data_IF_626737558601
#
_entry.id   IF_626737558601
#
_cell.length_a   1.000
_cell.length_b   1.000
_cell.length_c   1.000
_cell.angle_alpha   90.00
_cell.angle_beta   90.00
_cell.angle_gamma   90.00
#
_symmetry.space_group_name_H-M   'P 1'
#
loop_
_entity.id
_entity.type
_entity.pdbx_description
1 polymer ?
#
# COMPACT_ATOMS: atom_id res chain seq x y z
N UNK A 1 -6.83 -26.52 5.15
CA UNK A 1 -6.01 -25.37 6.10
C UNK A 1 -6.76 -24.14 6.11
N UNK A 2 -6.77 -23.49 7.43
CA UNK A 2 -7.61 -22.54 7.84
C UNK A 2 -7.01 -20.89 7.09
N UNK A 3 -8.26 -20.51 6.59
CA UNK A 3 -8.41 -19.58 5.81
C UNK A 3 -9.61 -18.76 6.65
N UNK A 4 -9.17 -16.96 6.12
CA UNK A 4 -10.43 -16.15 6.58
C UNK A 4 -11.20 -15.90 5.02
N UNK A 5 -12.66 -16.18 5.23
CA UNK A 5 -13.28 -16.31 3.87
C UNK A 5 -14.54 -15.35 3.93
N UNK A 6 -14.71 -14.84 3.07
CA UNK A 6 -16.36 -14.79 2.70
C UNK A 6 -17.00 -15.23 1.61
N UNK A 7 -18.33 -15.03 1.37
CA UNK A 7 -19.07 -15.89 0.29
C UNK A 7 -20.62 -15.43 0.41
N UNK A 8 -20.70 -15.43 -1.05
CA UNK A 8 -21.91 -14.45 -1.13
C UNK A 8 -22.70 -14.12 -2.12
N UNK A 9 -24.02 -13.17 -2.63
CA UNK A 9 -24.25 -12.01 -3.32
C UNK A 9 -23.37 -11.08 -2.17
N UNK A 10 -22.66 -10.04 -2.71
CA UNK A 10 -21.98 -8.57 -1.91
C UNK A 10 -23.19 -7.24 -1.98
N UNK A 11 -23.41 -6.52 -1.52
CA UNK A 11 -22.12 -6.08 -0.62
C UNK A 11 -21.82 -7.09 0.69
N UNK A 12 -20.71 -7.11 1.33
CA UNK A 12 -21.08 -8.04 2.81
C UNK A 12 -20.38 -6.29 3.88
N UNK A 13 -20.33 -6.97 4.95
CA UNK A 13 -20.00 -6.64 6.22
C UNK A 13 -18.32 -8.05 6.41
N UNK A 14 -17.65 -6.57 7.55
CA UNK A 14 -16.81 -7.20 8.09
C UNK A 14 -16.95 -8.11 8.99
N UNK A 15 -17.95 -7.82 9.77
CA UNK A 15 -19.06 -9.23 10.36
C UNK A 15 -19.37 -10.85 9.93
N UNK A 16 -19.16 -10.49 8.35
CA UNK A 16 -19.44 -11.95 7.75
C UNK A 16 -18.27 -12.89 7.38
N UNK A 17 -16.98 -12.49 7.90
CA UNK A 17 -15.84 -12.69 7.31
C UNK A 17 -15.74 -14.05 8.77
N UNK A 18 -15.40 -15.24 8.33
CA UNK A 18 -15.30 -16.72 8.90
C UNK A 18 -14.11 -16.98 8.70
N UNK A 19 -13.60 -17.96 9.94
CA UNK A 19 -12.29 -18.60 9.83
C UNK A 19 -12.88 -19.68 9.96
N UNK A 20 -12.93 -20.42 8.77
CA UNK A 20 -13.05 -21.80 7.91
C UNK A 20 -11.96 -22.81 7.78
N UNK A 21 -11.82 -23.75 7.90
CA UNK A 21 -11.17 -25.20 7.01
C UNK A 21 -11.66 -25.23 5.65
N UNK A 22 -11.08 -25.00 4.99
CA UNK A 22 -10.34 -25.30 3.49
C UNK A 22 -9.77 -26.19 2.38
N UNK A 23 -9.88 -26.16 1.65
CA UNK A 23 -8.86 -27.23 0.53
C UNK A 23 -7.31 -26.39 0.99
N UNK A 24 -6.25 -26.62 0.73
CA UNK A 24 -5.42 -26.59 0.37
C UNK A 24 -4.95 -25.64 -0.99
N UNK A 25 -4.15 -24.72 -1.33
CA UNK A 25 -4.04 -24.34 -2.77
C UNK A 25 -2.95 -25.73 -3.32
N UNK A 26 -3.05 -25.66 -4.68
CA UNK A 26 -1.88 -25.95 -5.56
C UNK A 26 -1.14 -25.50 -6.61
N UNK A 27 -0.20 -24.89 -7.05
CA UNK A 27 0.36 -23.91 -7.55
C UNK A 27 0.10 -24.14 -8.97
N UNK A 28 -0.13 -23.34 -9.94
CA UNK A 28 -0.40 -24.10 -11.50
C UNK A 28 1.13 -23.73 -12.09
N UNK A 29 1.55 -24.12 -13.18
CA UNK A 29 2.91 -24.47 -13.68
C UNK A 29 3.23 -23.06 -13.79
N UNK A 30 3.11 -21.89 -13.37
CA UNK A 30 4.12 -20.40 -13.52
C UNK A 30 3.71 -19.93 -11.60
N UNK A 31 3.51 -21.04 -11.05
CA UNK A 31 3.04 -20.35 -9.69
C UNK A 31 4.22 -20.55 -8.63
N UNK A 32 4.13 -20.22 -7.76
CA UNK A 32 4.68 -20.35 -6.19
C UNK A 32 3.26 -20.82 -5.05
N UNK A 33 3.75 -21.55 -4.45
CA UNK A 33 2.87 -21.77 -3.13
C UNK A 33 3.47 -21.49 -1.58
N UNK A 34 2.90 -20.65 -0.71
CA UNK A 34 3.28 -19.76 -0.12
C UNK A 34 3.11 -20.35 0.96
N UNK A 35 3.63 -21.06 2.05
CA UNK A 35 3.45 -20.83 3.47
C UNK A 35 3.23 -19.65 4.28
N UNK A 36 2.21 -19.14 4.27
CA UNK A 36 2.31 -17.54 4.86
C UNK A 36 2.39 -17.83 6.69
N UNK A 37 3.41 -16.54 6.47
CA UNK A 37 3.79 -16.19 8.50
C UNK A 37 3.53 -15.04 8.58
N UNK A 38 3.21 -14.45 8.34
CA UNK A 38 3.03 -12.76 8.23
C UNK A 38 1.56 -11.75 7.09
N UNK A 39 1.20 -11.17 7.45
CA UNK A 39 0.05 -10.79 6.63
C UNK A 39 -0.54 -9.00 6.89
N UNK A 40 0.05 -8.55 6.22
CA UNK A 40 0.30 -6.35 6.34
C UNK A 40 -1.75 -6.52 6.00
N UNK A 41 -2.13 -5.56 7.11
CA UNK A 41 -3.71 -5.23 6.53
C UNK A 41 -3.93 -4.15 6.26
N UNK A 42 -4.97 -4.24 5.09
CA UNK A 42 -4.73 -2.77 3.95
C UNK A 42 -6.11 -2.33 3.94
N UNK A 43 -6.59 -1.05 3.91
CA UNK A 43 -8.02 -0.50 3.40
C UNK A 43 -8.35 -1.44 2.53
N UNK A 44 -7.50 -1.49 0.95
CA UNK A 44 -7.83 -2.37 -0.07
C UNK A 44 -8.67 -3.68 0.89
N UNK A 45 -8.60 -4.34 1.87
CA UNK A 45 -8.93 -5.66 1.72
C UNK A 45 -9.89 -5.59 2.66
N UNK A 46 -10.42 -4.75 3.20
CA UNK A 46 -11.87 -4.65 3.74
C UNK A 46 -12.62 -4.18 2.05
N UNK A 47 -11.59 -3.09 1.85
CA UNK A 47 -13.02 -2.25 0.56
C UNK A 47 -13.27 -3.56 -0.33
N UNK A 48 -12.63 -4.57 -0.66
CA UNK A 48 -12.90 -5.74 -1.59
C UNK A 48 -14.00 -6.21 -0.58
N UNK A 49 -13.94 -6.58 0.57
CA UNK A 49 -15.02 -7.33 1.47
C UNK A 49 -16.34 -6.58 0.79
N UNK A 50 -16.47 -5.07 1.13
CA UNK A 50 -17.54 -4.60 1.51
C UNK A 50 -18.23 -4.43 -0.39
N UNK A 51 -17.48 -4.60 -1.42
CA UNK A 51 -17.85 -4.31 -3.02
C UNK A 51 -17.96 -5.45 -3.49
N UNK A 52 -17.25 -6.87 -3.05
CA UNK A 52 -17.06 -7.80 -4.01
C UNK A 52 -18.23 -8.75 -3.54
N UNK A 53 -18.16 -9.91 -4.55
CA UNK A 53 -19.46 -10.67 -4.77
C UNK A 53 -18.81 -11.67 -4.94
N UNK A 54 -19.20 -13.41 -4.20
CA UNK A 54 -18.37 -14.82 -4.70
C UNK A 54 -18.90 -15.70 -4.75
N UNK A 55 -19.16 -16.64 -5.07
CA UNK A 55 -20.23 -17.41 -5.29
C UNK A 55 -19.48 -19.00 -4.48
N UNK A 56 -18.41 -18.52 -4.41
CA UNK A 56 -17.46 -20.27 -3.98
C UNK A 56 -16.88 -19.03 -2.40
N UNK A 57 -16.48 -19.73 -1.52
CA UNK A 57 -15.40 -18.96 -0.21
C UNK A 57 -14.20 -18.10 -1.00
N UNK A 58 -14.03 -16.85 -0.66
CA UNK A 58 -13.05 -16.45 -1.32
C UNK A 58 -12.09 -16.00 -0.02
N UNK A 59 -10.93 -16.03 -0.10
CA UNK A 59 -9.88 -16.03 0.88
C UNK A 59 -9.94 -14.65 1.14
N UNK A 60 -9.69 -13.32 1.78
CA UNK A 60 -9.17 -12.24 1.51
C UNK A 60 -7.91 -12.22 2.27
N UNK A 61 -7.08 -10.92 2.02
CA UNK A 61 -5.66 -10.36 2.16
C UNK A 61 -5.06 -9.84 0.98
N UNK A 62 -4.49 -9.29 0.92
CA UNK A 62 -3.03 -8.85 -0.40
C UNK A 62 -1.95 -9.18 -0.09
N UNK A 63 -1.47 -8.61 0.93
CA UNK A 63 0.58 -8.34 1.56
C UNK A 63 0.57 -9.79 2.58
N UNK A 64 1.79 -10.62 1.54
CA UNK A 64 2.26 -11.98 2.24
C UNK A 64 3.56 -11.78 2.14
N UNK A 65 3.84 -12.21 3.52
CA UNK A 65 5.73 -12.42 3.88
C UNK A 65 5.30 -13.90 4.29
N UNK A 66 6.26 -14.64 3.95
CA UNK A 66 5.99 -16.42 3.86
C UNK A 66 7.29 -17.64 3.48
N UNK A 67 7.39 -18.18 3.43
CA UNK A 67 8.12 -19.84 2.94
C UNK A 67 7.70 -20.22 1.55
N UNK A 68 8.26 -20.57 0.67
CA UNK A 68 8.10 -21.31 -0.74
C UNK A 68 7.96 -22.64 0.03
N UNK A 69 7.17 -23.29 -0.23
CA UNK A 69 6.58 -24.84 0.15
C UNK A 69 6.45 -25.89 -1.62
N UNK A 70 6.19 -25.19 -2.41
CA UNK A 70 6.11 -25.87 -3.29
C UNK A 70 5.97 -24.94 -4.61
N UNK A 71 6.26 -25.34 -5.75
CA UNK A 71 6.96 -24.50 -6.93
C UNK A 71 6.20 -24.72 -8.42
N UNK A 72 5.47 -24.14 -9.15
CA UNK A 72 4.85 -24.80 -10.42
C UNK A 72 6.12 -25.64 -11.73
N UNK A 73 5.54 -26.29 -12.54
CA UNK A 73 6.89 -26.93 -13.62
C UNK A 73 7.78 -26.01 -14.21
N UNK A 74 6.96 -24.39 -14.32
CA UNK A 74 7.85 -23.69 -15.47
C UNK A 74 8.96 -22.52 -14.24
N UNK A 75 8.51 -22.71 -12.92
CA UNK A 75 9.73 -21.72 -11.98
C UNK A 75 10.93 -22.32 -11.94
N UNK A 76 11.54 -21.50 -12.23
CA UNK A 76 13.37 -21.99 -12.29
C UNK A 76 13.69 -21.10 -11.37
N UNK A 77 13.49 -19.86 -10.77
CA UNK A 77 14.60 -18.70 -10.07
C UNK A 77 13.48 -18.82 -8.33
N UNK A 78 12.61 -19.65 -7.94
CA UNK A 78 12.79 -19.99 -7.61
C UNK A 78 13.11 -21.01 -6.78
N UNK A 79 12.64 -21.77 -4.90
CA UNK A 79 13.04 -23.05 -4.63
C UNK A 79 12.66 -23.18 -3.26
N UNK A 80 12.02 -24.18 -3.34
CA UNK A 80 11.18 -24.80 -1.53
C UNK A 80 12.55 -23.82 -0.89
N UNK A 81 11.74 -23.69 0.98
CA UNK A 81 12.52 -23.09 1.67
C UNK A 81 12.87 -21.56 1.51
N UNK A 82 12.63 -21.00 0.54
CA UNK A 82 13.34 -19.22 0.49
C UNK A 82 11.85 -18.70 0.97
N UNK A 83 12.60 -17.77 1.95
CA UNK A 83 11.54 -16.84 2.11
C UNK A 83 11.35 -15.71 1.55
N UNK A 84 9.95 -15.48 1.13
CA UNK A 84 9.09 -14.70 0.02
C UNK A 84 8.37 -13.96 0.39
N UNK A 85 7.91 -12.65 0.33
CA UNK A 85 7.06 -11.23 0.12
C UNK A 85 6.34 -10.95 -0.94
N UNK A 86 5.15 -10.44 -1.30
CA UNK A 86 4.71 -9.99 -2.39
C UNK A 86 3.77 -9.25 -1.96
N UNK A 87 2.93 -8.61 -2.87
CA UNK A 87 1.34 -7.52 -3.10
C UNK A 87 0.53 -8.71 -3.81
N UNK A 88 -0.51 -9.49 -3.43
CA UNK A 88 -1.16 -10.30 -4.05
C UNK A 88 -2.28 -9.57 -5.29
N UNK A 89 -2.77 -10.34 -5.59
CA UNK A 89 -3.73 -9.54 -6.70
C UNK A 89 -5.23 -10.08 -6.12
N UNK A 90 -6.35 -9.04 -6.24
CA UNK A 90 -7.42 -8.95 -5.91
C UNK A 90 -8.83 -9.55 -6.02
N UNK A 91 -8.14 -10.29 -7.28
CA UNK A 91 -9.19 -10.83 -8.07
C UNK A 91 -8.79 -12.32 -7.95
N UNK A 92 -8.16 -12.67 -6.82
CA UNK A 92 -7.75 -13.92 -6.74
C UNK A 92 -8.01 -14.04 -4.96
N UNK A 93 -7.82 -15.46 -4.53
CA UNK A 93 -8.06 -16.07 -2.94
C UNK A 93 -6.61 -15.32 -2.70
N UNK A 94 -6.60 -14.92 -1.27
CA UNK A 94 -5.66 -13.77 -0.70
C UNK A 94 -4.55 -14.61 0.17
N UNK A 95 -4.51 -14.06 1.33
CA UNK A 95 -3.10 -14.19 2.12
C UNK A 95 -3.95 -14.53 3.50
N UNK A 96 -4.58 -13.87 3.88
CA UNK A 96 -5.37 -14.41 5.57
C UNK A 96 -5.66 -15.56 5.37
N UNK A 97 -4.73 -16.77 5.15
CA UNK A 97 -4.81 -18.07 5.12
C UNK A 97 -3.18 -18.95 5.08
N UNK A 98 -3.49 -20.01 5.79
CA UNK A 98 -1.75 -20.67 6.26
C UNK A 98 -0.91 -20.98 4.71
N UNK A 99 -1.87 -21.12 3.96
CA UNK A 99 -1.25 -21.21 2.59
C UNK A 99 -1.86 -20.22 1.33
N UNK A 100 -1.00 -20.29 0.48
CA UNK A 100 -1.66 -18.87 -0.65
C UNK A 100 -0.85 -19.83 -1.62
N UNK A 101 -0.85 -18.54 -3.20
CA UNK A 101 -0.67 -18.97 -4.40
C UNK A 101 -0.33 -17.52 -5.01
N UNK A 102 0.75 -17.46 -6.00
CA UNK A 102 1.09 -16.23 -6.42
C UNK A 102 1.69 -16.65 -7.73
N UNK A 103 1.49 -16.06 -8.80
CA UNK A 103 2.53 -15.95 -9.63
C UNK A 103 4.46 -15.75 -9.38
N UNK A 104 5.08 -16.37 -9.79
CA UNK A 104 6.94 -16.16 -9.11
C UNK A 104 6.82 -14.54 -9.70
N UNK A 105 6.49 -14.21 -10.61
CA UNK A 105 6.85 -12.74 -11.17
C UNK A 105 7.05 -11.83 -10.33
N UNK A 106 5.65 -12.16 -9.42
CA UNK A 106 5.32 -10.87 -8.18
C UNK A 106 6.03 -10.59 -7.35
N UNK A 107 7.23 -11.96 -6.84
CA UNK A 107 7.05 -12.45 -5.68
C UNK A 107 8.89 -11.37 -5.63
N UNK A 108 9.38 -11.05 -4.10
CA UNK A 108 10.38 -10.63 -3.95
C UNK A 108 11.54 -11.96 -3.13
N UNK A 109 12.49 -12.46 -2.75
CA UNK A 109 13.24 -12.95 -1.58
C UNK A 109 12.93 -11.84 -0.37
N UNK A 110 12.90 -12.50 0.63
CA UNK A 110 12.71 -11.23 2.16
C UNK A 110 14.69 -11.32 2.60
N UNK A 111 15.25 -10.84 2.80
CA UNK A 111 16.44 -10.52 3.43
C UNK A 111 16.70 -11.42 4.89
N UNK A 112 17.73 -11.88 5.07
CA UNK A 112 17.65 -12.95 6.22
C UNK A 112 17.60 -12.22 7.46
N UNK A 113 17.98 -10.80 8.01
CA UNK A 113 18.12 -9.52 8.82
C UNK A 113 16.62 -8.93 9.01
N UNK A 114 15.15 -9.98 7.69
CA UNK A 114 14.20 -8.92 8.06
C UNK A 114 13.28 -9.62 8.19
N UNK A 115 12.28 -9.57 9.10
CA UNK A 115 11.60 -10.21 9.63
C UNK A 115 10.26 -10.27 9.23
N UNK A 116 9.49 -11.33 9.39
CA UNK A 116 8.04 -11.83 8.34
C UNK A 116 7.24 -10.51 8.45
N UNK A 117 7.30 -9.91 9.80
CA UNK A 117 6.16 -9.37 9.61
C UNK A 117 7.05 -7.60 9.56
N UNK A 118 7.83 -7.66 8.93
CA UNK A 118 8.25 -5.87 8.67
C UNK A 118 7.92 -6.08 7.42
N UNK A 119 8.69 -7.73 7.11
CA UNK A 119 8.20 -7.93 5.14
C UNK A 119 6.53 -7.43 4.61
N UNK A 120 5.83 -7.99 6.02
CA UNK A 120 4.40 -8.01 5.66
C UNK A 120 4.03 -6.37 5.65
N UNK A 121 4.23 -5.79 6.42
CA UNK A 121 3.96 -4.00 6.65
C UNK A 121 4.21 -3.79 5.63
N UNK A 122 5.52 -4.17 4.87
CA UNK A 122 6.22 -3.20 3.36
C UNK A 122 5.53 -3.08 2.11
N UNK A 123 4.44 -3.60 2.07
CA UNK A 123 4.08 -4.44 0.65
C UNK A 123 2.83 -2.86 0.44
N UNK A 124 1.84 -3.37 0.21
CA UNK A 124 0.50 -2.06 -0.43
C UNK A 124 1.39 -0.79 -0.25
N UNK A 125 0.85 -0.12 0.96
CA UNK A 125 1.06 1.15 1.15
C UNK A 125 2.71 1.94 0.93
N UNK A 126 3.55 0.80 0.84
CA UNK A 126 4.95 0.94 0.13
C UNK A 126 4.93 1.34 -0.96
N UNK A 127 4.80 0.06 -1.72
CA UNK A 127 4.52 -0.44 -2.98
C UNK A 127 3.99 0.89 -3.67
N UNK A 128 2.78 1.36 -3.49
CA UNK A 128 2.08 2.12 -3.71
C UNK A 128 2.52 3.44 -3.77
N UNK A 129 3.60 3.57 -2.96
CA UNK A 129 4.28 5.25 -2.20
C UNK A 129 5.42 5.01 -3.31
N UNK A 130 6.23 4.00 -3.82
CA UNK A 130 7.53 3.96 -4.32
C UNK A 130 7.17 4.15 -5.71
N UNK A 131 5.74 3.29 -6.58
CA UNK A 131 5.39 4.07 -7.62
C UNK A 131 4.65 5.00 -8.00
N UNK A 132 4.49 5.58 -6.96
CA UNK A 132 4.11 7.06 -7.03
C UNK A 132 5.46 7.93 -7.51
N UNK A 133 6.45 8.01 -6.40
CA UNK A 133 7.84 8.75 -6.45
C UNK A 133 8.42 8.02 -8.20
N UNK A 134 9.34 6.82 -8.15
CA UNK A 134 9.83 6.20 -8.86
C UNK A 134 9.49 5.53 -10.49
N UNK A 135 7.64 5.77 -10.51
CA UNK A 135 7.26 5.34 -11.59
C UNK A 135 6.35 6.34 -12.32
N UNK A 136 6.02 7.44 -11.33
CA UNK A 136 5.06 8.04 -11.81
C UNK A 136 5.52 9.69 -11.80
N UNK A 137 6.25 9.90 -10.75
CA UNK A 137 6.54 11.38 -10.54
C UNK A 137 7.78 12.17 -11.39
N UNK A 138 7.35 13.07 -11.98
CA UNK A 138 8.59 14.17 -12.33
C UNK A 138 9.59 14.72 -11.60
N UNK A 139 10.66 14.30 -11.25
CA UNK A 139 11.14 14.65 -10.37
C UNK A 139 12.53 15.52 -10.64
N UNK A 140 12.60 15.88 -11.75
CA UNK A 140 14.01 16.62 -12.20
C UNK A 140 13.98 18.15 -11.63
N UNK A 141 13.21 18.76 -11.33
CA UNK A 141 13.49 20.11 -10.62
C UNK A 141 13.26 19.73 -8.68
N UNK A 142 13.61 18.89 -8.34
CA UNK A 142 13.30 18.14 -7.25
C UNK A 142 12.26 19.65 -6.41
N UNK A 143 10.80 18.82 -6.35
CA UNK A 143 9.55 19.84 -5.83
C UNK A 143 9.53 19.97 -4.46
N UNK A 144 8.89 20.63 -3.93
CA UNK A 144 8.10 20.36 -3.11
C UNK A 144 7.10 19.51 -2.93
N UNK A 145 6.93 18.36 -2.22
CA UNK A 145 6.33 17.75 -2.31
C UNK A 145 4.85 17.97 -1.08
N UNK A 146 3.38 18.08 -1.48
CA UNK A 146 2.46 18.00 -0.23
C UNK A 146 2.06 17.01 -0.20
N UNK A 147 1.88 15.57 0.42
CA UNK A 147 1.50 14.46 0.98
C UNK A 147 0.44 14.50 1.72
N UNK A 148 -0.92 14.16 1.20
CA UNK A 148 -1.82 13.81 2.30
C UNK A 148 -2.28 12.51 3.19
N UNK A 149 -2.63 13.13 3.93
CA UNK A 149 -2.82 11.90 4.99
C UNK A 149 -1.84 10.73 5.23
N UNK A 150 -0.52 11.72 5.85
CA UNK A 150 1.05 11.65 5.90
C UNK A 150 0.62 10.23 7.15
N UNK A 151 0.22 10.04 7.98
CA UNK A 151 0.06 9.54 9.37
C UNK A 151 -0.70 7.89 8.53
N UNK A 152 -0.87 8.14 7.15
CA UNK A 152 -1.12 6.24 6.93
C UNK A 152 -0.67 5.52 6.22
N UNK A 153 -0.39 4.34 6.04
CA UNK A 153 0.70 3.86 5.08
C UNK A 153 1.45 4.47 4.19
N UNK A 154 0.35 4.74 3.61
CA UNK A 154 1.13 5.54 1.52
C UNK A 154 2.38 6.67 2.02
N UNK A 155 1.17 7.51 2.92
CA UNK A 155 1.91 9.13 3.71
C UNK A 155 3.02 8.55 4.47
N UNK A 156 3.03 7.64 4.85
CA UNK A 156 4.40 7.52 5.92
C UNK A 156 5.63 6.53 5.25
N UNK A 157 5.46 6.22 4.48
CA UNK A 157 6.05 5.18 2.87
C UNK A 157 6.63 6.40 2.30
N UNK A 158 5.76 7.24 1.71
CA UNK A 158 6.05 8.56 1.04
C UNK A 158 6.96 9.68 1.72
N UNK A 159 6.84 10.01 2.61
CA UNK A 159 7.54 10.71 3.40
C UNK A 159 9.41 10.21 3.73
N UNK A 160 9.06 8.93 3.88
CA UNK A 160 10.37 8.39 3.68
C UNK A 160 11.22 8.43 2.47
N UNK A 161 10.96 7.81 1.52
CA UNK A 161 10.99 7.78 -0.08
C UNK A 161 11.49 9.61 -0.49
N UNK A 162 11.03 10.52 -0.03
CA UNK A 162 10.63 11.99 0.08
C UNK A 162 11.93 12.20 0.90
N UNK A 163 12.84 12.12 2.19
CA UNK A 163 13.59 11.83 2.79
C UNK A 163 14.75 11.46 2.14
N UNK A 164 14.62 10.33 1.52
CA UNK A 164 15.66 9.37 0.93
C UNK A 164 16.21 10.71 -0.54
N UNK A 165 15.25 11.04 -0.86
CA UNK A 165 15.71 12.17 -2.26
C UNK A 165 15.78 13.41 -1.74
N UNK A 166 15.83 13.84 -0.65
CA UNK A 166 16.17 14.99 -0.43
C UNK A 166 15.00 16.21 -0.19
N UNK A 167 13.45 15.78 -0.88
CA UNK A 167 12.63 16.56 -0.83
C UNK A 167 12.16 17.17 -0.22
N UNK A 168 11.81 18.66 -0.23
CA UNK A 168 10.98 18.98 0.79
C UNK A 168 9.48 18.85 0.98
N UNK A 169 8.93 18.54 1.99
CA UNK A 169 8.29 18.14 2.44
C UNK A 169 6.88 18.59 3.33
N UNK A 170 5.27 18.48 2.53
CA UNK A 170 4.30 18.95 3.70
C UNK A 170 3.55 17.89 3.93
N UNK A 171 3.28 17.71 4.89
CA UNK A 171 1.67 16.84 4.96
C UNK A 171 0.89 17.08 5.55
N UNK A 172 -0.57 16.33 5.28
CA UNK A 172 -1.76 16.91 6.75
C UNK A 172 -1.82 14.97 6.77
N UNK A 173 -2.11 15.71 8.44
CA UNK A 173 -2.17 14.53 9.31
C UNK A 173 -2.94 15.33 10.55
N UNK A 174 -3.55 14.23 10.83
CA UNK A 174 -4.71 14.38 12.30
C UNK A 174 -3.21 14.48 13.64
N UNK A 175 -3.88 15.61 14.86
CA UNK A 175 -3.08 15.57 16.06
C UNK A 175 -2.40 14.32 16.41
N UNK A 176 -3.43 12.94 16.81
CA UNK A 176 -3.39 11.89 16.94
C UNK A 176 -2.26 10.78 16.55
N UNK A 177 -2.33 11.33 15.13
CA UNK A 177 -0.78 10.79 14.25
C UNK A 177 0.35 11.30 13.86
N UNK A 178 0.39 12.72 14.17
CA UNK A 178 1.20 13.21 14.54
C UNK A 178 2.81 13.04 14.68
N UNK A 179 2.51 11.97 15.85
CA UNK A 179 4.09 11.38 16.67
C UNK A 179 5.01 10.34 15.37
N UNK A 180 3.55 9.71 14.33
CA UNK A 180 4.45 8.98 13.66
C UNK A 180 4.79 9.70 12.14
N UNK A 181 4.19 10.65 11.85
CA UNK A 181 5.26 11.70 10.99
C UNK A 181 6.49 12.24 11.49
N UNK A 182 6.38 12.95 11.97
CA UNK A 182 7.43 13.47 13.30
C UNK A 182 8.52 12.14 13.29
N UNK A 183 8.77 10.69 13.23
CA UNK A 183 9.17 9.87 13.62
C UNK A 183 10.19 9.27 12.04
N UNK A 184 9.07 9.61 11.12
CA UNK A 184 9.67 9.20 10.28
C UNK A 184 10.32 10.45 9.19
N UNK A 185 10.55 11.52 9.82
CA UNK A 185 11.43 12.93 9.12
C UNK A 185 10.77 13.94 8.27
N UNK A 186 9.27 14.18 8.43
CA UNK A 186 8.37 15.27 7.94
C UNK A 186 9.05 16.50 8.32
N UNK A 187 8.72 17.24 7.10
CA UNK A 187 9.36 18.43 7.28
C UNK A 187 7.90 19.31 7.46
N UNK A 188 7.29 20.26 7.34
CA UNK A 188 5.98 21.04 7.37
C UNK A 188 4.93 20.14 7.80
N UNK A 189 4.51 20.10 9.00
CA UNK A 189 2.92 19.23 9.63
C UNK A 189 1.60 20.27 9.71
N UNK A 190 0.97 19.78 8.65
CA UNK A 190 -0.64 20.47 8.79
C UNK A 190 -1.36 19.87 9.86
N UNK A 191 -2.15 20.49 10.40
CA UNK A 191 -3.47 19.59 11.09
C UNK A 191 -4.59 20.37 10.01
N UNK A 192 -4.79 18.87 9.40
CA UNK A 192 -6.09 19.36 8.77
C UNK A 192 -7.46 19.64 9.24
N UNK A 193 -7.88 19.15 11.01
CA UNK A 193 -8.70 19.91 11.90
C UNK A 193 -8.64 20.91 12.12
N UNK A 194 -7.18 21.73 12.28
CA UNK A 194 -7.26 22.76 12.68
C UNK A 194 -7.19 24.22 12.03
N UNK A 195 -6.78 23.34 10.72
CA UNK A 195 -5.96 24.68 9.75
C UNK A 195 -6.50 24.36 8.50
N UNK A 196 -6.90 25.64 7.41
CA UNK A 196 -7.20 25.42 5.92
C UNK A 196 -5.94 24.95 5.61
N UNK A 197 -5.65 24.41 4.67
CA UNK A 197 -4.64 23.21 4.37
C UNK A 197 -4.31 24.24 3.19
N UNK A 198 -5.22 24.37 2.37
CA UNK A 198 -4.59 25.22 0.77
C UNK A 198 -3.83 26.79 1.26
N UNK A 199 -4.25 27.36 2.79
CA UNK A 199 -3.79 28.34 3.10
C UNK A 199 -2.34 28.08 3.75
N UNK A 200 -2.54 27.01 4.22
CA UNK A 200 -1.14 26.61 5.16
C UNK A 200 -0.10 26.25 4.18
N UNK A 201 -0.39 25.58 2.71
CA UNK A 201 0.72 25.08 2.07
C UNK A 201 0.79 26.68 1.12
N UNK A 202 0.45 27.39 1.06
CA UNK A 202 0.64 28.49 0.25
C UNK A 202 1.59 29.51 1.21
N UNK A 203 1.21 29.39 2.49
CA UNK A 203 1.98 30.10 3.30
C UNK A 203 3.51 29.26 3.27
N UNK A 204 3.37 28.36 3.46
CA UNK A 204 4.76 27.27 3.72
C UNK A 204 5.46 27.33 2.62
N UNK A 205 5.30 27.70 1.31
CA UNK A 205 5.68 27.57 -0.01
C UNK A 205 6.03 29.08 -0.33
N UNK A 206 5.58 30.27 1.01
CA UNK A 206 5.57 31.89 0.03
C UNK A 206 4.43 31.83 -1.54
N UNK A 207 3.50 31.56 -1.49
CA UNK A 207 3.31 31.40 -2.13
C UNK A 207 3.12 30.78 -4.02
N UNK A 208 4.04 29.94 -4.10
CA UNK A 208 4.38 29.30 -5.29
C UNK A 208 3.31 28.17 -5.23
N UNK A 209 3.19 27.56 -4.42
CA UNK A 209 2.07 26.27 -4.35
C UNK A 209 3.23 25.47 -4.30
N UNK A 210 3.20 23.66 -4.05
CA UNK A 210 3.76 22.85 -4.19
C UNK A 210 4.03 22.11 -5.85
N UNK A 211 5.42 21.88 -5.88
CA UNK A 211 5.48 20.75 -7.88
C UNK A 211 4.85 19.77 -7.69
N UNK A 212 4.70 18.69 -6.19
CA UNK A 212 4.07 17.69 -6.59
C UNK A 212 3.16 17.45 -5.54
N UNK A 213 2.14 16.77 -5.55
CA UNK A 213 1.19 16.44 -5.25
C UNK A 213 1.15 15.06 -4.28
N UNK A 214 1.26 14.11 -3.73
CA UNK A 214 0.97 12.76 -3.64
C UNK A 214 -0.49 12.74 -2.74
N UNK A 215 -1.69 12.66 -3.79
CA UNK A 215 -3.13 12.35 -2.90
C UNK A 215 -3.78 10.82 -2.83
N UNK A 216 -4.03 10.81 -1.66
CA UNK A 216 -4.17 9.39 -0.99
C UNK A 216 -6.20 9.34 -0.77
N UNK A 217 -6.40 10.78 -0.81
CA UNK A 217 -7.62 10.94 -0.31
C UNK A 217 -8.80 10.88 -1.86
N UNK A 218 -8.40 11.25 -2.77
CA UNK A 218 -9.32 11.95 -3.60
C UNK A 218 -10.25 12.70 -3.66
N UNK A 219 -11.31 12.68 -4.55
CA UNK A 219 -12.73 13.59 -4.29
C UNK A 219 -12.09 14.91 -3.75
N UNK A 220 -13.07 15.96 -3.19
CA UNK A 220 -12.87 16.90 -2.97
C UNK A 220 -11.56 17.43 -2.10
N UNK A 221 -10.71 16.64 -1.47
CA UNK A 221 -8.94 17.01 -1.48
C UNK A 221 -8.45 17.08 -2.88
N UNK A 222 -8.68 16.18 -3.86
CA UNK A 222 -7.62 16.33 -5.46
C UNK A 222 -8.34 17.18 -5.94
N UNK A 223 -9.30 17.57 -5.75
CA UNK A 223 -10.34 19.00 -6.70
C UNK A 223 -9.02 20.11 -5.92
N UNK A 224 -9.25 19.91 -4.75
CA UNK A 224 -8.54 21.69 -4.03
C UNK A 224 -6.63 21.19 -4.51
N UNK A 225 -6.49 20.48 -5.08
CA UNK A 225 -4.64 19.98 -4.60
C UNK A 225 -4.35 20.98 -5.91
N UNK A 226 -5.33 21.22 -6.96
CA UNK A 226 -5.41 22.40 -8.22
C UNK A 226 -4.76 23.87 -7.65
N UNK A 227 -5.51 24.40 -6.39
CA UNK A 227 -5.04 25.90 -5.75
C UNK A 227 -3.88 25.90 -5.42
N UNK A 228 -3.53 24.55 -4.69
CA UNK A 228 -2.16 24.30 -4.14
C UNK A 228 -0.98 24.32 -5.02
N UNK A 229 -1.03 23.59 -6.13
CA UNK A 229 0.18 23.55 -6.79
C UNK A 229 0.95 24.62 -7.54
N UNK A 230 1.77 24.53 -7.70
CA UNK A 230 2.73 25.61 -8.62
C UNK A 230 2.31 25.34 -10.03
N UNK A 231 2.32 26.38 -10.59
CA UNK A 231 3.21 26.55 -12.62
C UNK A 231 3.94 25.02 -12.80
N UNK A 232 3.25 24.08 -13.50
CA UNK A 232 3.97 22.56 -14.36
C UNK A 232 3.97 22.06 -13.07
N UNK A 233 2.95 22.22 -12.01
CA UNK A 233 3.07 20.96 -11.14
C UNK A 233 2.32 19.38 -11.24
N UNK A 234 2.69 18.60 -10.77
CA UNK A 234 2.12 17.30 -11.05
C UNK A 234 1.15 16.81 -10.04
N UNK A 235 -0.36 16.03 -9.86
CA UNK A 235 -0.84 15.43 -8.97
C UNK A 235 -0.42 13.71 -9.25
N UNK A 236 0.31 13.04 -8.39
CA UNK A 236 -0.25 11.74 -8.29
C UNK A 236 -1.71 11.40 -7.21
N UNK A 237 -2.38 10.93 -7.98
CA UNK A 237 -3.46 10.44 -7.68
C UNK A 237 -3.85 8.91 -7.25
N UNK A 238 -4.26 8.65 -5.89
CA UNK A 238 -3.89 7.08 -5.67
C UNK A 238 -5.65 7.17 -4.88
N UNK A 239 -5.83 7.60 -4.51
CA UNK A 239 -7.41 7.88 -3.59
C UNK A 239 -8.61 7.59 -4.62
N UNK A 240 -9.39 7.07 -4.13
CA UNK A 240 -10.95 6.55 -4.77
C UNK A 240 -11.51 7.95 -5.42
N UNK A 241 -12.24 8.23 -5.81
CA UNK A 241 -13.41 9.51 -6.59
C UNK A 241 -12.58 10.57 -7.25
N UNK A 242 -11.76 10.18 -8.65
CA UNK A 242 -12.00 11.41 -9.65
C UNK A 242 -12.65 12.38 -9.42
N UNK A 243 -12.40 13.87 -9.56
CA UNK A 243 -13.40 14.85 -9.73
C UNK A 243 -14.11 14.81 -11.41
N UNK A 244 -15.71 15.13 -11.08
CA UNK A 244 -15.33 15.01 -12.71
C UNK A 244 -14.98 16.03 -13.52
N UNK A 245 -14.81 17.16 -13.22
CA UNK A 245 -13.82 18.44 -13.62
C UNK A 245 -13.01 18.81 -12.91
N UNK A 246 -11.60 19.10 -13.55
CA UNK A 246 -10.37 19.63 -12.66
C UNK A 246 -9.92 20.34 -14.01
N UNK A 247 -9.79 21.81 -13.16
CA UNK A 247 -8.99 22.77 -14.01
C UNK A 247 -7.69 22.75 -13.83
N UNK A 248 -6.79 22.10 -14.91
CA UNK A 248 -5.84 21.47 -15.29
C UNK A 248 -4.83 22.86 -16.10
N UNK A 249 -5.84 23.93 -16.73
CA UNK A 249 -5.08 24.50 -18.04
C UNK A 249 -4.68 25.96 -17.02
N UNK A 250 -5.15 26.60 -15.98
CA UNK A 250 -4.75 27.84 -15.27
C UNK A 250 -3.43 27.65 -14.43
N UNK A 251 -2.83 26.47 -14.27
CA UNK A 251 -1.69 26.28 -14.01
C UNK A 251 -0.65 25.30 -14.86
N UNK A 252 -1.38 24.92 -16.50
CA UNK A 252 -0.44 24.22 -16.92
C UNK A 252 -0.02 22.52 -15.96
N UNK A 253 -1.06 21.96 -15.46
CA UNK A 253 -0.49 20.96 -14.19
C UNK A 253 -1.16 19.40 -15.69
N UNK A 254 0.26 18.79 -14.45
CA UNK A 254 -0.03 17.09 -15.30
C UNK A 254 -0.75 16.76 -13.83
N UNK A 255 -1.73 15.64 -14.27
CA UNK A 255 -2.20 14.09 -12.95
C UNK A 255 -1.71 12.89 -13.41
N UNK A 256 -1.47 12.35 -12.62
CA UNK A 256 -1.04 10.77 -12.48
C UNK A 256 -1.75 9.91 -11.94
N UNK A 257 -2.33 8.61 -12.53
CA UNK A 257 -2.50 7.31 -11.61
C UNK A 257 -2.17 6.33 -11.05
N UNK A 258 -1.88 6.10 -9.83
CA UNK A 258 -1.11 5.12 -8.89
C UNK A 258 -1.67 3.87 -8.76
N UNK A 259 -1.67 2.74 -8.90
CA UNK A 259 -2.91 1.56 -8.42
C UNK A 259 -2.05 0.53 -9.09
N UNK A 260 -1.04 -0.42 -7.72
CA UNK A 260 -0.97 -1.37 -7.82
C UNK A 260 -1.34 -2.69 -8.51
N UNK A 261 -2.81 -2.95 -8.30
CA UNK A 261 -3.69 -3.64 -8.76
C UNK A 261 -3.62 -3.87 -10.17
N UNK A 262 -3.45 -2.65 -11.14
CA UNK A 262 -3.44 -2.58 -12.61
C UNK A 262 -2.45 -3.44 -12.96
N UNK A 263 -1.16 -3.77 -12.34
CA UNK A 263 -0.32 -4.17 -12.84
C UNK A 263 -1.07 -5.87 -13.17
N UNK A 264 -1.62 -6.62 -12.59
CA UNK A 264 -2.26 -7.29 -12.91
C UNK A 264 -3.44 -7.53 -13.09
N UNK A 265 -4.06 -6.51 -13.46
CA UNK A 265 -5.69 -6.06 -14.54
C UNK A 265 -4.65 -6.03 -16.12
N UNK A 266 -3.29 -5.84 -16.26
CA UNK A 266 -2.60 -5.50 -17.30
C UNK A 266 -2.47 -6.91 -18.24
N UNK A 267 -2.51 -8.18 -16.92
CA UNK A 267 -2.06 -8.90 -17.53
C UNK A 267 -0.70 -9.00 -18.41
N UNK A 268 0.22 -8.12 -18.24
CA UNK A 268 1.46 -7.64 -18.84
C UNK A 268 2.59 -8.30 -17.66
N UNK A 269 3.27 -9.25 -18.16
CA UNK A 269 4.03 -10.03 -17.10
C UNK A 269 5.13 -9.14 -17.17
N UNK A 270 5.85 -8.03 -17.20
CA UNK A 270 6.73 -7.04 -17.33
C UNK A 270 6.32 -6.28 -16.32
N UNK A 271 4.78 -5.30 -16.35
CA UNK A 271 3.84 -4.54 -15.10
C UNK A 271 3.42 -5.67 -13.97
N UNK A 272 3.28 -6.72 -14.16
CA UNK A 272 3.54 -7.95 -12.80
C UNK A 272 4.71 -8.20 -12.42
N UNK A 273 5.66 -8.32 -12.97
CA UNK A 273 7.53 -8.29 -12.79
C UNK A 273 7.57 -7.19 -11.68
N UNK A 274 7.44 -6.00 -12.05
CA UNK A 274 7.61 -5.04 -11.12
C UNK A 274 7.65 -4.76 -10.11
N UNK A 275 6.37 -5.53 -9.66
CA UNK A 275 5.60 -5.72 -8.30
C UNK A 275 6.56 -6.22 -7.58
N UNK A 276 7.73 -7.53 -8.03
CA UNK A 276 8.61 -8.01 -7.28
C UNK A 276 9.71 -7.33 -7.19
N UNK A 277 10.38 -6.48 -8.50
CA UNK A 277 11.43 -5.77 -8.37
C UNK A 277 11.21 -4.38 -7.39
N UNK A 278 9.96 -4.08 -6.83
CA UNK A 278 9.86 -3.11 -6.13
C UNK A 278 9.74 -3.42 -4.55
N UNK A 279 9.16 -4.55 -4.81
CA UNK A 279 9.24 -5.08 -3.39
C UNK A 279 10.88 -6.06 -2.89
N UNK A 280 11.78 -6.07 -3.66
CA UNK A 280 13.22 -6.44 -4.14
C UNK A 280 13.47 -4.83 -3.29
N UNK A 281 13.62 -4.12 -3.38
CA UNK A 281 14.20 -2.60 -3.43
C UNK A 281 13.55 -2.33 -1.88
N UNK A 282 12.32 -2.49 -1.28
CA UNK A 282 12.06 -2.21 -0.21
C UNK A 282 12.52 -3.18 0.69
N UNK A 283 12.76 -4.42 -0.09
CA UNK A 283 13.56 -5.60 0.85
C UNK A 283 15.05 -5.16 1.45
N UNK A 284 15.56 -4.64 0.42
CA UNK A 284 16.87 -4.25 0.63
C UNK A 284 17.15 -2.97 1.44
N UNK A 285 16.19 -2.24 1.39
CA UNK A 285 15.80 -0.66 2.40
C UNK A 285 15.76 -1.16 3.93
N UNK A 286 14.47 -2.26 4.08
CA UNK A 286 14.29 -2.75 5.21
C UNK A 286 15.86 -3.32 5.79
N UNK A 287 16.90 -4.09 5.32
CA UNK A 287 17.65 -4.77 5.56
C UNK A 287 18.74 -4.27 5.91
N UNK A 288 18.99 -2.95 5.34
CA UNK A 288 20.03 -1.39 6.20
C UNK A 288 19.31 -1.06 6.73
N UNK A 289 18.34 -1.00 7.29
CA UNK A 289 17.53 0.29 8.52
C UNK A 289 16.99 1.36 7.62
N UNK A 290 17.30 1.85 6.53
CA UNK A 290 16.88 2.94 5.90
C UNK A 290 15.76 3.12 5.78
N UNK A 291 14.69 1.99 6.06
CA UNK A 291 13.26 1.90 5.91
C UNK A 291 12.76 1.43 6.71
N UNK A 292 11.40 2.07 7.24
CA UNK A 292 11.00 1.69 8.88
C UNK A 292 9.07 1.80 8.35
N UNK A 293 8.71 0.42 8.44
CA UNK A 293 7.43 0.07 8.48
C UNK A 293 6.23 0.50 9.70
N UNK A 294 6.86 1.14 10.29
CA UNK A 294 5.40 1.67 11.52
C UNK A 294 4.87 0.97 11.89
N UNK A 295 5.24 -0.37 12.58
CA UNK A 295 4.07 -1.41 13.16
C UNK A 295 3.59 -0.66 14.18
N UNK A 296 2.21 -0.69 13.97
CA UNK A 296 1.17 -0.47 15.24
C UNK A 296 1.49 -2.01 16.34
N UNK A 297 0.76 -2.86 15.88
CA UNK A 297 0.39 -3.92 16.74
C UNK A 297 0.61 -5.05 15.28
N UNK A 298 1.19 -6.01 16.25
CA UNK A 298 1.20 -7.69 15.65
C UNK A 298 -0.21 -8.37 16.10
N UNK A 299 -0.89 -8.88 15.35
CA UNK A 299 -1.99 -10.03 16.24
C UNK A 299 -2.16 -11.02 15.66
N UNK A 300 -2.78 -12.39 16.08
CA UNK A 300 -2.35 -13.48 15.92
C UNK A 300 -3.59 -13.67 14.81
N UNK A 301 -3.66 -15.01 14.15
CA UNK A 301 -4.34 -15.39 13.39
C UNK A 301 -5.42 -14.96 13.34
N UNK A 302 -6.46 -15.81 14.56
CA UNK A 302 -7.63 -16.01 15.19
C UNK A 302 -8.03 -14.36 15.34
N UNK A 303 -7.36 -13.32 15.13
CA UNK A 303 -7.73 -11.86 15.07
C UNK A 303 -7.86 -10.95 14.10
N UNK A 304 -7.49 -11.77 12.61
CA UNK A 304 -7.65 -10.74 11.78
C UNK A 304 -8.35 -10.12 11.69
N UNK A 305 -10.17 -10.91 11.58
CA UNK A 305 -11.09 -9.76 11.38
C UNK A 305 -11.27 -8.52 12.29
N UNK A 306 -11.00 -8.94 13.75
CA UNK A 306 -11.13 -7.22 14.72
C UNK A 306 -9.81 -6.56 14.14
N UNK A 307 -8.66 -6.71 13.66
CA UNK A 307 -7.37 -6.11 13.03
C UNK A 307 -8.12 -5.29 12.02
N UNK A 308 -9.02 -5.96 11.13
CA UNK A 308 -9.44 -5.07 9.60
C UNK A 308 -10.50 -4.29 10.51
N UNK A 309 -11.33 -3.91 11.28
CA UNK A 309 -12.28 -3.35 12.11
C UNK A 309 -11.40 -2.25 11.98
N UNK A 310 -10.03 -2.49 13.13
CA UNK A 310 -9.62 -1.04 14.17
C UNK A 310 -8.97 -0.28 12.61
N UNK A 311 -8.67 -0.65 12.00
CA UNK A 311 -8.02 -0.24 10.52
C UNK A 311 -9.25 0.05 10.02
N UNK A 312 -10.86 -0.08 9.69
CA UNK A 312 -11.24 0.16 9.49
C UNK A 312 -11.78 1.81 9.90
N UNK A 313 -12.04 1.63 11.36
CA UNK A 313 -12.21 2.83 12.23
C UNK A 313 -11.08 3.81 11.96
N UNK A 314 -10.14 3.53 11.66
CA UNK A 314 -9.01 4.57 11.83
C UNK A 314 -8.37 4.20 13.43
N UNK A 315 -8.11 2.98 14.08
CA UNK A 315 -7.88 2.85 15.64
C UNK A 315 -6.60 2.58 15.92
N UNK A 316 -5.79 2.21 14.84
CA UNK A 316 -4.32 2.23 14.74
C UNK A 316 -3.51 3.62 14.50
N UNK A 317 -2.31 3.09 15.04
CA UNK A 317 -1.23 4.30 14.76
C UNK A 317 -0.18 3.72 14.30
N UNK A 318 -0.36 3.36 13.17
CA UNK A 318 0.98 2.63 12.08
C UNK A 318 -0.14 1.63 11.51
N UNK A 319 0.93 0.49 10.96
CA UNK A 319 0.66 -0.99 10.24
C UNK A 319 0.18 -2.10 11.14
N UNK A 320 -0.98 -2.20 10.70
CA UNK A 320 -1.28 -3.73 11.70
C UNK A 320 -0.73 -5.00 10.81
N UNK A 321 -0.23 -5.85 11.53
CA UNK A 321 0.45 -7.45 10.76
C UNK A 321 -0.08 -8.51 11.34
N UNK A 322 -0.92 -9.53 10.65
CA UNK A 322 -1.71 -10.64 11.57
C UNK A 322 -0.36 -11.95 11.41
N UNK A 323 -0.36 -12.56 12.27
CA UNK A 323 1.22 -13.62 12.11
C UNK A 323 0.50 -14.96 12.11
N UNK A 324 0.54 -15.56 10.98
CA UNK A 324 -0.28 -16.91 11.22
C UNK A 324 0.38 -18.36 11.12
#
# INVERSE_FOLDING_TARGET
MKAWTITGPGPHSLEELQLQDIPEPLPAADEIKVRVRAVGLNPADYKVIESGSWDDPHVVGLDVAGEVVAIGSNVSDWSVGKRVMYHGDLRRNGSLAEFTVTTHLSAAPIPDSVSFEQAAASLCGTLTAYQAFYRKANLSELPTVLIHAGGGAVGLAALQFARDLHLPTITTVSARKRPLVERVGAGTIIDYHQTDVTQAVMKATAGRGVGLSINTIGGESLAADVDRMAYNGQIIAIGDGMPAHLDLNAKALSIARSALGGAYRSENPTEIADLGLMAGVVGQKLAAGEFDPVIDRVLPFNQAATGLKLLKHDENLGKLVVRV
#
